data_IF_398803360551
#
_entry.id   IF_398803360551
#
_cell.length_a   1.000
_cell.length_b   1.000
_cell.length_c   1.000
_cell.angle_alpha   90.00
_cell.angle_beta   90.00
_cell.angle_gamma   90.00
#
_symmetry.space_group_name_H-M   'P 1'
#
loop_
_entity.id
_entity.type
_entity.pdbx_description
1 polymer ?
#
# COMPACT_ATOMS: atom_id res chain seq x y z
N UNK A 1 66.65 23.48 -17.63
CA UNK A 1 65.49 23.47 -17.11
C UNK A 1 64.55 23.79 -17.50
N UNK A 2 64.05 22.58 -18.24
CA UNK A 2 62.77 22.55 -19.64
C UNK A 2 62.11 21.38 -19.09
N UNK A 3 61.30 21.46 -18.40
CA UNK A 3 59.79 20.52 -18.40
C UNK A 3 59.12 21.21 -19.71
N UNK A 4 58.20 20.73 -20.21
CA UNK A 4 57.08 19.47 -20.14
C UNK A 4 56.34 19.51 -20.42
N UNK A 5 55.67 18.12 -21.53
CA UNK A 5 54.57 17.83 -21.76
C UNK A 5 53.72 18.21 -22.68
N UNK A 6 53.66 17.53 -24.18
CA UNK A 6 52.60 17.91 -24.87
C UNK A 6 51.72 16.70 -25.46
N UNK A 7 50.37 16.43 -25.13
CA UNK A 7 49.84 15.26 -25.45
C UNK A 7 49.68 14.95 -26.88
N UNK A 8 49.52 13.64 -26.23
CA UNK A 8 48.95 12.95 -27.77
C UNK A 8 47.64 12.98 -29.01
N UNK A 9 47.49 13.34 -29.91
CA UNK A 9 46.40 13.21 -30.26
C UNK A 9 45.73 12.00 -30.48
N UNK A 10 44.35 11.57 -30.40
CA UNK A 10 44.10 10.63 -30.97
C UNK A 10 42.57 11.42 -31.80
N UNK A 11 42.54 11.32 -32.95
CA UNK A 11 41.19 11.50 -33.77
C UNK A 11 40.01 10.69 -34.12
N UNK A 12 38.70 11.11 -33.93
CA UNK A 12 37.47 10.58 -34.62
C UNK A 12 36.80 9.36 -34.55
N UNK A 13 35.50 9.00 -34.71
CA UNK A 13 34.56 9.52 -35.58
C UNK A 13 33.32 10.18 -35.25
N UNK A 14 32.74 11.15 -35.25
CA UNK A 14 31.33 11.45 -34.83
C UNK A 14 30.59 11.25 -36.48
N UNK A 15 29.51 10.12 -36.21
CA UNK A 15 28.78 9.67 -36.83
C UNK A 15 27.48 9.87 -36.37
N UNK A 16 26.50 10.92 -36.44
CA UNK A 16 25.15 11.34 -36.29
C UNK A 16 24.16 10.52 -37.41
N UNK A 17 23.04 10.07 -36.63
CA UNK A 17 22.06 9.19 -37.41
C UNK A 17 20.84 9.41 -36.51
N UNK A 18 19.68 9.81 -36.71
CA UNK A 18 18.91 9.94 -36.17
C UNK A 18 17.93 9.21 -35.34
N UNK A 19 17.61 10.05 -34.48
CA UNK A 19 15.83 9.38 -33.93
C UNK A 19 15.19 7.89 -33.64
N UNK A 20 15.24 7.22 -32.97
CA UNK A 20 14.76 6.60 -32.04
C UNK A 20 14.27 6.59 -30.61
N UNK A 21 12.96 7.29 -29.95
CA UNK A 21 12.48 7.65 -29.40
C UNK A 21 12.33 6.13 -28.68
N UNK A 22 12.94 5.93 -27.30
CA UNK A 22 13.40 4.90 -26.52
C UNK A 22 13.56 5.61 -24.88
N UNK A 23 12.44 5.86 -24.66
CA UNK A 23 12.77 6.55 -22.69
C UNK A 23 13.08 5.09 -21.84
N UNK A 24 14.07 4.46 -22.24
CA UNK A 24 14.73 3.37 -21.72
C UNK A 24 15.50 3.82 -20.67
N UNK A 25 14.32 3.65 -19.00
CA UNK A 25 15.48 2.96 -17.94
C UNK A 25 16.25 1.72 -17.87
N UNK A 26 17.16 2.10 -17.67
CA UNK A 26 17.79 0.75 -18.01
C UNK A 26 17.84 0.09 -16.44
N UNK A 27 16.96 -1.03 -16.82
CA UNK A 27 16.10 -1.77 -15.91
C UNK A 27 17.47 -2.35 -15.15
N UNK A 28 17.45 -2.70 -13.83
CA UNK A 28 17.89 -2.51 -12.67
C UNK A 28 17.89 -4.30 -12.34
N UNK A 29 18.85 -5.15 -13.00
CA UNK A 29 19.04 -6.59 -12.14
C UNK A 29 19.12 -6.82 -10.74
N UNK A 30 18.35 -7.61 -10.51
CA UNK A 30 18.27 -7.96 -8.84
C UNK A 30 18.20 -9.70 -9.08
N UNK A 31 18.52 -10.16 -7.95
CA UNK A 31 17.75 -11.57 -7.54
C UNK A 31 16.92 -11.80 -6.74
N UNK A 32 16.27 -12.58 -7.58
CA UNK A 32 14.80 -12.69 -7.05
C UNK A 32 14.39 -14.01 -5.74
N UNK A 33 15.88 -13.73 -5.44
CA UNK A 33 15.50 -14.71 -3.76
C UNK A 33 15.98 -13.34 -2.95
N UNK A 34 16.14 -12.23 -3.38
CA UNK A 34 16.39 -10.97 -2.15
C UNK A 34 15.37 -10.30 -1.13
N UNK A 35 15.05 -9.99 -0.65
CA UNK A 35 14.32 -9.22 0.41
C UNK A 35 13.72 -8.32 -0.47
N UNK A 36 12.16 -8.03 -0.65
CA UNK A 36 11.34 -6.94 -0.98
C UNK A 36 10.20 -6.58 -0.28
N UNK A 37 10.19 -4.74 -0.02
CA UNK A 37 9.28 -4.40 0.40
C UNK A 37 8.57 -4.33 -0.78
N UNK A 38 6.61 -4.80 -0.91
CA UNK A 38 6.26 -4.34 -1.76
C UNK A 38 5.09 -3.56 -2.17
N UNK A 39 5.31 -2.98 -0.41
CA UNK A 39 4.66 -1.84 0.02
C UNK A 39 5.07 -0.53 -0.63
N UNK A 40 6.16 -0.57 -1.55
CA UNK A 40 6.92 0.73 -2.06
C UNK A 40 6.03 1.16 -3.05
N UNK A 41 5.09 2.31 -2.85
CA UNK A 41 4.59 2.88 -3.77
C UNK A 41 5.00 3.19 -5.18
N UNK A 42 4.47 2.84 -5.92
CA UNK A 42 4.91 3.17 -7.60
C UNK A 42 2.98 3.21 -8.31
N UNK A 43 3.04 2.78 -9.92
CA UNK A 43 1.81 2.57 -10.59
C UNK A 43 1.37 0.72 -9.70
N UNK A 44 0.96 0.93 -9.07
CA UNK A 44 0.45 -0.62 -8.12
C UNK A 44 0.09 -1.34 -9.21
N UNK A 45 -0.72 -1.16 -10.17
CA UNK A 45 -0.82 -2.22 -10.99
C UNK A 45 0.46 -2.82 -11.67
N UNK A 46 1.40 -2.03 -11.77
CA UNK A 46 3.19 -2.57 -12.53
C UNK A 46 3.63 -3.41 -10.95
N UNK A 47 4.48 -4.05 -11.88
CA UNK A 47 5.09 -5.01 -10.92
C UNK A 47 6.35 -4.15 -10.50
N UNK A 48 6.64 -4.84 -9.08
CA UNK A 48 7.88 -4.27 -8.44
C UNK A 48 9.22 -4.64 -9.58
N UNK A 49 8.93 -6.06 -9.21
CA UNK A 49 10.06 -6.61 -10.22
C UNK A 49 9.19 -8.09 -10.85
N UNK A 50 9.82 -7.98 -11.91
CA UNK A 50 9.23 -8.80 -13.09
C UNK A 50 10.63 -9.76 -13.77
N UNK A 51 10.17 -11.28 -14.15
CA UNK A 51 11.66 -11.49 -15.13
C UNK A 51 10.16 -12.68 -16.38
N UNK A 52 10.85 -12.44 -17.62
CA UNK A 52 10.45 -13.16 -18.45
C UNK A 52 11.09 -14.47 -19.07
N UNK A 53 11.05 -15.46 -19.00
CA UNK A 53 11.46 -16.89 -19.48
C UNK A 53 11.05 -17.11 -19.99
N UNK A 54 11.52 -18.61 -21.02
CA UNK A 54 11.15 -19.13 -22.25
C UNK A 54 10.44 -20.65 -21.59
N UNK A 55 9.47 -20.86 -21.60
CA UNK A 55 8.91 -21.79 -21.00
C UNK A 55 9.74 -23.61 -21.10
N UNK A 56 10.33 -23.32 -22.19
CA UNK A 56 10.93 -24.60 -22.45
C UNK A 56 12.46 -24.59 -20.85
N UNK A 57 12.82 -23.43 -20.70
CA UNK A 57 13.79 -23.41 -19.95
C UNK A 57 13.22 -24.23 -18.36
N UNK A 58 11.69 -23.97 -18.27
CA UNK A 58 11.38 -24.02 -16.75
C UNK A 58 11.40 -25.80 -16.98
N UNK A 59 12.14 -25.81 -15.87
CA UNK A 59 12.28 -27.67 -15.00
C UNK A 59 11.59 -27.77 -13.63
N UNK A 60 11.32 -26.66 -13.14
CA UNK A 60 10.62 -26.97 -11.86
C UNK A 60 8.79 -26.67 -12.19
N UNK A 61 8.19 -27.28 -11.34
CA UNK A 61 6.85 -26.90 -10.93
C UNK A 61 6.53 -26.23 -9.58
N UNK A 62 7.26 -26.04 -8.95
CA UNK A 62 7.31 -25.25 -7.47
C UNK A 62 8.09 -23.91 -7.74
N UNK A 63 7.46 -23.04 -6.92
CA UNK A 63 8.02 -21.71 -6.78
C UNK A 63 7.52 -21.47 -4.86
N UNK A 64 8.99 -21.10 -4.12
CA UNK A 64 9.12 -20.97 -2.65
C UNK A 64 9.30 -19.68 -2.35
N UNK A 65 8.81 -19.20 -1.03
CA UNK A 65 9.09 -17.83 -0.28
C UNK A 65 8.40 -17.65 0.70
N UNK A 66 8.75 -16.67 1.69
CA UNK A 66 8.13 -16.22 2.52
C UNK A 66 7.71 -14.80 2.62
N UNK A 67 6.13 -14.60 3.36
CA UNK A 67 5.28 -13.68 3.30
C UNK A 67 5.47 -13.18 4.46
N UNK A 68 5.91 -11.79 4.96
CA UNK A 68 5.22 -11.37 6.16
C UNK A 68 4.66 -9.60 5.95
N UNK A 69 3.14 -10.06 6.55
CA UNK A 69 2.38 -8.53 6.22
C UNK A 69 1.24 -8.45 7.61
N UNK A 70 1.08 -7.43 7.97
CA UNK A 70 -0.32 -7.49 8.62
C UNK A 70 -2.03 -6.29 7.67
N UNK A 71 -1.53 -6.40 6.77
CA UNK A 71 -2.45 -6.00 4.86
C UNK A 71 -3.37 -7.33 4.73
N UNK A 72 -5.05 -6.63 5.29
CA UNK A 72 -5.58 -8.15 5.06
C UNK A 72 -5.92 -8.51 3.21
N UNK A 73 -5.45 -7.77 2.49
CA UNK A 73 -5.94 -7.43 1.16
C UNK A 73 -4.89 -7.19 0.00
N UNK A 74 -4.41 -7.57 -1.03
CA UNK A 74 -3.21 -7.25 -2.45
C UNK A 74 -2.48 -8.51 -2.48
N UNK A 75 -1.70 -8.10 -3.86
CA UNK A 75 -0.58 -9.30 -4.33
C UNK A 75 0.24 -9.67 -3.94
N UNK A 76 0.54 -10.53 -4.08
CA UNK A 76 1.85 -11.30 -3.37
C UNK A 76 2.40 -11.99 -4.34
N UNK A 77 2.38 -12.58 -5.30
CA UNK A 77 2.61 -13.38 -6.70
C UNK A 77 1.58 -13.47 -8.09
N UNK A 78 2.51 -12.97 -8.73
CA UNK A 78 1.47 -13.43 -10.18
C UNK A 78 2.22 -13.74 -11.61
N UNK A 79 1.64 -14.83 -12.26
CA UNK A 79 1.95 -14.87 -13.50
C UNK A 79 1.77 -15.34 -14.89
N UNK A 80 2.05 -15.37 -16.12
CA UNK A 80 1.10 -15.46 -16.93
C UNK A 80 1.96 -16.19 -17.84
N UNK A 81 1.19 -17.11 -18.85
CA UNK A 81 1.93 -17.40 -20.15
C UNK A 81 0.86 -16.55 -21.60
N UNK A 82 1.49 -16.83 -22.84
CA UNK A 82 0.42 -16.04 -23.40
C UNK A 82 -0.10 -15.28 -23.69
N UNK A 83 0.64 -13.98 -23.17
CA UNK A 83 0.71 -12.83 -22.93
C UNK A 83 -0.62 -12.42 -22.09
N UNK A 84 -0.56 -12.82 -20.93
CA UNK A 84 -1.84 -12.53 -20.08
C UNK A 84 -3.22 -13.19 -20.47
N UNK A 85 -2.82 -14.21 -21.37
CA UNK A 85 -4.54 -15.00 -21.96
C UNK A 85 -4.58 -16.33 -20.75
N UNK A 86 -3.44 -16.76 -20.27
CA UNK A 86 -3.59 -17.80 -19.48
C UNK A 86 -2.69 -17.47 -17.91
N UNK A 87 -3.68 -16.81 -16.60
CA UNK A 87 -2.93 -16.18 -15.84
C UNK A 87 -2.89 -16.64 -14.54
N UNK A 88 -2.35 -16.56 -13.35
CA UNK A 88 -2.74 -16.79 -11.60
C UNK A 88 -2.04 -15.74 -11.03
N UNK A 89 -2.75 -15.53 -10.27
CA UNK A 89 -2.66 -14.47 -9.29
C UNK A 89 -3.05 -14.93 -7.53
N UNK A 90 -1.85 -15.09 -7.10
CA UNK A 90 -1.74 -15.43 -5.34
C UNK A 90 -1.93 -13.80 -4.53
N UNK A 91 -3.45 -13.96 -4.24
CA UNK A 91 -3.63 -12.63 -3.69
C UNK A 91 -3.62 -12.94 -1.77
N UNK A 92 -3.75 -11.84 -1.18
CA UNK A 92 -4.57 -12.27 0.32
C UNK A 92 -6.09 -11.36 -0.14
N UNK A 93 -7.15 -11.80 1.02
CA UNK A 93 -8.48 -11.40 0.99
C UNK A 93 -8.79 -11.75 2.02
N UNK A 94 -8.95 -10.70 3.22
CA UNK A 94 -9.67 -10.72 4.44
C UNK A 94 -8.19 -11.64 5.44
N UNK A 95 -6.72 -11.45 4.81
CA UNK A 95 -5.78 -11.74 5.40
C UNK A 95 -6.04 -13.51 4.87
N UNK A 96 -6.18 -13.70 4.63
CA UNK A 96 -6.20 -15.54 4.18
C UNK A 96 -5.87 -15.17 2.22
N UNK A 97 -5.02 -16.73 2.11
CA UNK A 97 -4.49 -16.49 0.46
C UNK A 97 -5.60 -17.21 -0.18
N UNK A 98 -5.85 -16.22 -1.23
CA UNK A 98 -6.54 -16.13 -2.47
C UNK A 98 -5.91 -16.68 -3.77
N UNK A 99 -6.38 -18.07 -4.79
CA UNK A 99 -5.87 -17.95 -5.86
C UNK A 99 -6.57 -17.97 -6.69
N UNK A 100 -7.02 -17.25 -7.88
CA UNK A 100 -7.33 -16.62 -9.26
C UNK A 100 -6.64 -17.22 -10.48
N UNK A 101 -7.08 -17.90 -11.02
CA UNK A 101 -6.40 -18.34 -12.29
C UNK A 101 -7.90 -18.51 -13.27
N UNK A 102 -6.68 -18.17 -14.53
CA UNK A 102 -7.64 -18.17 -15.76
C UNK A 102 -6.90 -18.86 -16.69
N UNK A 103 -7.03 -20.25 -17.02
CA UNK A 103 -6.33 -21.07 -18.20
C UNK A 103 -7.52 -21.52 -19.31
N UNK A 104 -7.47 -21.06 -20.68
CA UNK A 104 -8.27 -20.99 -21.83
C UNK A 104 -9.81 -20.64 -21.35
N UNK A 105 -10.17 -21.67 -21.23
CA UNK A 105 -11.99 -20.54 -21.32
C UNK A 105 -12.52 -20.73 -19.69
N UNK A 106 -11.52 -21.41 -18.87
CA UNK A 106 -12.22 -21.49 -17.31
C UNK A 106 -11.51 -20.41 -16.40
N UNK A 107 -12.24 -19.88 -15.66
CA UNK A 107 -11.66 -18.29 -15.17
C UNK A 107 -12.29 -19.28 -13.67
N UNK A 108 -11.28 -19.23 -12.64
CA UNK A 108 -11.51 -19.94 -10.79
C UNK A 108 -11.41 -19.08 -9.89
N UNK A 109 -12.18 -18.48 -8.83
CA UNK A 109 -10.97 -18.24 -8.20
C UNK A 109 -11.42 -18.61 -6.87
N UNK A 110 -10.30 -19.32 -5.59
CA UNK A 110 -10.43 -19.91 -4.28
C UNK A 110 -9.71 -19.08 -3.40
N UNK A 111 -10.44 -18.69 -2.33
CA UNK A 111 -10.12 -18.70 -0.92
C UNK A 111 -10.25 -19.30 -0.07
N UNK A 112 -8.92 -19.28 1.16
CA UNK A 112 -8.74 -19.99 1.92
C UNK A 112 -8.00 -20.39 2.43
N UNK A 113 -7.22 -21.92 3.20
CA UNK A 113 -6.01 -21.95 3.85
C UNK A 113 -6.33 -20.67 5.31
N UNK A 114 -4.71 -20.62 6.34
CA UNK A 114 -4.55 -20.35 7.77
C UNK A 114 -4.57 -18.62 6.99
N UNK A 115 -4.76 -17.35 8.00
CA UNK A 115 -4.99 -16.82 8.37
C UNK A 115 -3.17 -15.91 8.00
N UNK A 116 -2.52 -15.02 7.25
CA UNK A 116 -1.03 -15.12 6.98
C UNK A 116 -1.16 -13.42 7.78
N UNK A 117 -1.61 -12.11 7.72
CA UNK A 117 -1.42 -11.33 8.54
C UNK A 117 -1.58 -11.17 9.64
N UNK A 118 -0.97 -11.91 10.38
CA UNK A 118 -0.22 -11.77 12.05
C UNK A 118 0.81 -11.03 12.08
N UNK A 119 1.54 -10.33 10.98
CA UNK A 119 2.82 -9.63 11.48
C UNK A 119 3.91 -10.72 11.46
N UNK A 120 3.98 -11.71 10.79
CA UNK A 120 5.23 -13.17 11.06
C UNK A 120 5.52 -13.69 9.75
N UNK A 121 6.89 -14.08 9.65
CA UNK A 121 7.06 -15.18 8.55
C UNK A 121 6.19 -16.39 8.25
N UNK A 122 5.49 -16.34 7.32
CA UNK A 122 5.07 -17.59 6.83
C UNK A 122 5.72 -18.21 5.34
N UNK A 123 5.88 -19.07 5.28
CA UNK A 123 6.68 -19.87 4.43
C UNK A 123 5.10 -20.53 3.32
N UNK A 124 5.51 -20.01 2.23
CA UNK A 124 4.33 -20.68 0.97
C UNK A 124 5.18 -21.18 -0.17
N UNK A 125 4.80 -22.26 -0.66
CA UNK A 125 5.13 -22.73 -1.39
C UNK A 125 3.57 -23.06 -2.70
N UNK A 126 3.97 -22.69 -3.91
CA UNK A 126 2.95 -22.75 -5.04
C UNK A 126 3.76 -23.74 -5.78
N UNK A 127 2.77 -24.87 -6.48
CA UNK A 127 2.90 -25.86 -7.47
C UNK A 127 1.88 -26.16 -8.09
N UNK A 128 2.66 -26.66 -9.81
CA UNK A 128 1.51 -27.33 -10.60
C UNK A 128 1.96 -28.51 -10.71
N UNK A 129 0.85 -29.68 -10.38
CA UNK A 129 1.08 -31.23 -10.20
C UNK A 129 0.13 -31.26 -11.60
N UNK A 130 -0.13 -31.33 -13.00
CA UNK A 130 -1.00 -31.54 -13.72
C UNK A 130 -1.93 -30.90 -13.80
N UNK A 131 -2.94 -31.15 -13.42
CA UNK A 131 -4.13 -30.36 -13.14
C UNK A 131 -4.55 -29.30 -12.06
N UNK A 132 -3.31 -29.60 -11.19
CA UNK A 132 -3.73 -29.30 -9.97
C UNK A 132 -2.79 -28.29 -9.70
N UNK A 133 -3.22 -27.27 -8.98
CA UNK A 133 -2.85 -25.84 -8.58
C UNK A 133 -2.37 -25.80 -7.01
N UNK A 134 -2.02 -26.08 -6.45
CA UNK A 134 -1.52 -26.04 -4.91
C UNK A 134 -0.81 -25.38 -4.53
N UNK A 135 -1.28 -24.89 -3.33
CA UNK A 135 -0.86 -23.73 -2.43
C UNK A 135 -0.52 -24.71 -0.89
N UNK A 136 0.86 -25.11 -0.64
CA UNK A 136 0.98 -25.15 0.85
C UNK A 136 1.67 -24.03 1.74
N UNK A 137 1.01 -24.07 3.01
CA UNK A 137 1.54 -22.90 4.03
C UNK A 137 2.27 -23.35 5.30
N UNK A 138 3.24 -23.00 5.43
CA UNK A 138 4.09 -23.51 6.64
C UNK A 138 4.49 -25.02 6.61
N UNK A 139 4.63 -25.77 5.66
CA UNK A 139 4.30 -27.22 5.34
C UNK A 139 3.19 -28.03 5.28
N UNK A 140 1.76 -27.32 5.20
CA UNK A 140 0.98 -27.73 5.49
C UNK A 140 -0.23 -27.30 4.19
N UNK A 141 -1.31 -28.47 4.72
CA UNK A 141 -2.07 -28.36 3.18
C UNK A 141 -2.74 -26.66 3.01
N UNK A 142 -2.73 -26.12 2.30
CA UNK A 142 -3.32 -24.55 1.99
C UNK A 142 -4.91 -24.66 1.40
N UNK A 143 -4.23 -24.56 -0.15
CA UNK A 143 -5.75 -24.46 -1.29
C UNK A 143 -4.69 -25.55 -2.35
N UNK A 144 -6.04 -26.22 -2.67
CA UNK A 144 -5.96 -27.01 -3.73
C UNK A 144 -6.64 -26.49 -4.83
N UNK A 145 -6.42 -26.40 -6.35
CA UNK A 145 -7.66 -26.27 -7.27
C UNK A 145 -7.14 -26.71 -8.60
N UNK A 146 -8.49 -27.34 -9.06
CA UNK A 146 -8.51 -28.66 -9.99
C UNK A 146 -8.97 -27.49 -11.03
N UNK A 147 -8.20 -27.68 -12.30
CA UNK A 147 -8.12 -27.36 -13.37
C UNK A 147 -8.73 -28.35 -14.48
N UNK A 148 -9.41 -29.45 -14.92
CA UNK A 148 -9.37 -30.16 -15.46
C UNK A 148 -9.94 -30.17 -17.28
N UNK A 149 -9.49 -30.11 -18.01
CA UNK A 149 -10.09 -29.83 -19.20
C UNK A 149 -9.93 -30.78 -20.19
N UNK A 150 -10.89 -31.02 -21.04
CA UNK A 150 -11.06 -31.80 -22.08
C UNK A 150 -9.88 -32.21 -23.09
N UNK A 151 -9.41 -31.57 -23.49
CA UNK A 151 -7.90 -31.31 -24.26
C UNK A 151 -6.72 -31.07 -23.59
N UNK A 152 -5.77 -31.79 -23.19
CA UNK A 152 -4.73 -31.54 -22.59
C UNK A 152 -3.07 -32.07 -22.94
N UNK A 153 -3.14 -31.88 -24.28
CA UNK A 153 -2.22 -31.68 -25.19
C UNK A 153 -1.79 -30.21 -25.39
N UNK A 154 -1.41 -29.58 -24.23
CA UNK A 154 -0.79 -27.92 -24.52
C UNK A 154 0.48 -28.51 -24.82
N UNK A 155 0.95 -27.67 -26.00
CA UNK A 155 2.46 -27.67 -26.36
C UNK A 155 3.03 -26.56 -25.53
N UNK A 156 4.00 -26.72 -24.21
CA UNK A 156 4.75 -25.79 -23.35
C UNK A 156 6.02 -25.10 -24.42
N UNK A 157 5.20 -24.04 -25.24
CA UNK A 157 6.05 -23.16 -26.27
C UNK A 157 5.07 -21.64 -26.08
N UNK A 158 6.34 -20.60 -25.58
CA UNK A 158 6.29 -19.46 -25.18
C UNK A 158 6.72 -18.72 -24.13
N UNK A 159 6.32 -18.04 -23.72
CA UNK A 159 7.11 -17.32 -22.62
C UNK A 159 6.34 -17.55 -21.40
N UNK A 160 6.94 -17.47 -20.21
CA UNK A 160 6.30 -17.22 -18.92
C UNK A 160 6.66 -15.72 -18.76
N UNK A 161 5.83 -14.99 -18.08
CA UNK A 161 6.25 -14.15 -17.40
C UNK A 161 5.62 -14.34 -15.57
N UNK A 162 6.81 -14.02 -14.84
CA UNK A 162 6.45 -14.25 -13.51
C UNK A 162 6.38 -12.58 -12.69
N UNK A 163 5.48 -12.13 -11.73
CA UNK A 163 5.97 -11.25 -11.00
C UNK A 163 5.67 -10.87 -9.63
N UNK A 164 6.22 -10.25 -8.94
CA UNK A 164 5.75 -9.40 -7.55
C UNK A 164 5.47 -8.19 -7.43
N UNK A 165 4.82 -8.06 -6.01
CA UNK A 165 3.96 -6.31 -6.28
C UNK A 165 3.19 -5.79 -7.39
N UNK A 166 2.53 -6.58 -8.57
CA UNK A 166 1.92 -6.37 -9.21
C UNK A 166 1.57 -7.17 -10.33
N UNK A 167 0.69 -7.18 -11.36
CA UNK A 167 -0.60 -7.69 -12.02
C UNK A 167 -0.47 -7.32 -13.59
N UNK A 168 -0.15 -7.82 -14.15
CA UNK A 168 0.31 -7.85 -16.37
C UNK A 168 -1.17 -7.73 -16.78
N UNK A 169 -2.01 -8.24 -16.53
CA UNK A 169 -3.08 -8.38 -16.88
C UNK A 169 -4.31 -6.88 -16.14
N UNK A 170 -5.07 -6.79 -17.08
CA UNK A 170 -6.58 -6.20 -17.23
C UNK A 170 -7.12 -6.11 -16.08
N UNK A 171 -7.69 -5.12 -14.97
CA UNK A 171 -8.27 -5.84 -13.72
C UNK A 171 -9.96 -6.27 -13.97
N UNK A 172 -10.50 -6.27 -15.40
CA UNK A 172 -11.62 -6.77 -15.85
C UNK A 172 -11.11 -7.90 -15.95
N UNK A 173 -10.54 -8.73 -16.30
CA UNK A 173 -10.21 -10.00 -16.09
C UNK A 173 -10.19 -11.42 -15.26
N UNK A 174 -9.94 -10.19 -13.84
CA UNK A 174 -10.30 -10.81 -12.90
C UNK A 174 -11.37 -11.30 -12.47
N UNK A 175 -11.63 -12.84 -11.77
CA UNK A 175 -12.57 -13.41 -11.01
C UNK A 175 -13.29 -12.51 -10.08
N UNK A 176 -12.77 -12.02 -9.40
CA UNK A 176 -12.93 -10.94 -8.24
C UNK A 176 -11.94 -9.92 -8.35
N UNK A 177 -12.28 -9.05 -8.18
CA UNK A 177 -11.33 -7.84 -8.52
C UNK A 177 -10.98 -6.58 -7.14
N UNK A 178 -10.15 -6.40 -7.41
CA UNK A 178 -9.16 -5.65 -5.57
C UNK A 178 -8.15 -4.90 -6.21
N UNK A 179 -7.88 -4.21 -4.99
CA UNK A 179 -6.58 -3.51 -5.31
C UNK A 179 -5.40 -4.53 -4.85
N UNK A 180 -4.36 -4.62 -5.79
CA UNK A 180 -3.22 -5.32 -5.85
C UNK A 180 -2.09 -4.47 -5.25
N UNK A 181 -2.25 -3.36 -4.54
CA UNK A 181 -1.41 -2.61 -3.18
C UNK A 181 -1.02 -4.10 -2.10
N UNK A 182 0.37 -3.73 -1.51
CA UNK A 182 0.40 -5.04 -0.39
C UNK A 182 0.97 -3.96 0.46
N UNK A 183 0.97 -3.73 1.56
CA UNK A 183 2.25 -3.28 2.34
C UNK A 183 2.37 -4.64 3.08
N UNK A 184 3.83 -5.48 2.44
CA UNK A 184 4.22 -6.15 2.79
C UNK A 184 5.55 -7.04 2.67
N UNK A 185 6.56 -7.90 3.41
CA UNK A 185 7.77 -8.31 2.68
C UNK A 185 7.30 -9.61 2.13
N UNK A 186 8.80 -9.46 1.08
CA UNK A 186 8.92 -10.84 0.48
C UNK A 186 10.49 -11.53 0.73
N UNK A 187 10.75 -12.43 1.11
CA UNK A 187 12.19 -13.02 0.64
C UNK A 187 12.18 -14.16 0.67
N UNK A 188 13.48 -14.98 0.26
CA UNK A 188 14.19 -16.37 0.42
C UNK A 188 13.13 -16.94 -1.18
N UNK A 189 13.06 -16.20 -2.04
CA UNK A 189 12.08 -16.76 -3.38
C UNK A 189 13.11 -17.74 -4.16
N UNK A 190 12.39 -18.74 -4.10
CA UNK A 190 13.45 -19.95 -5.33
C UNK A 190 11.93 -20.11 -6.41
N UNK A 191 12.01 -19.65 -7.50
CA UNK A 191 10.70 -19.23 -8.64
C UNK A 191 11.03 -19.99 -9.82
N UNK A 192 10.54 -21.39 -9.45
CA UNK A 192 10.46 -22.24 -10.92
C UNK A 192 12.18 -22.99 -11.06
N UNK A 193 12.76 -22.57 -9.75
CA UNK A 193 14.00 -23.02 -9.84
C UNK A 193 14.90 -22.42 -11.23
N UNK A 194 14.34 -21.32 -11.73
CA UNK A 194 15.04 -20.05 -12.50
C UNK A 194 16.24 -19.47 -12.04
N UNK A 195 17.15 -19.23 -12.18
CA UNK A 195 18.70 -18.30 -12.11
C UNK A 195 18.83 -17.23 -12.96
N UNK A 196 18.17 -16.80 -13.81
CA UNK A 196 18.18 -15.25 -14.54
C UNK A 196 18.03 -14.59 -13.63
N UNK A 197 18.85 -13.27 -13.31
CA UNK A 197 18.13 -11.94 -12.89
C UNK A 197 16.95 -11.53 -12.93
N UNK A 198 16.20 -10.76 -11.71
CA UNK A 198 14.93 -10.05 -12.05
C UNK A 198 14.93 -8.89 -12.52
N UNK A 199 13.97 -8.23 -13.35
CA UNK A 199 14.25 -7.26 -13.70
C UNK A 199 13.55 -6.19 -12.48
N UNK A 200 14.44 -4.82 -11.92
CA UNK A 200 13.14 -3.89 -11.42
C UNK A 200 12.53 -2.75 -11.76
N UNK A 201 11.65 -2.68 -11.78
CA UNK A 201 10.64 -0.85 -11.96
C UNK A 201 11.26 0.17 -11.03
N UNK A 202 12.34 -0.03 -10.43
CA UNK A 202 12.67 0.91 -9.53
C UNK A 202 14.28 1.43 -9.89
N UNK A 203 14.78 2.56 -8.94
CA UNK A 203 15.95 2.46 -9.26
C UNK A 203 16.72 2.18 -7.67
N UNK A 204 15.90 2.40 -6.95
CA UNK A 204 16.06 1.81 -5.38
C UNK A 204 15.50 1.03 -4.42
N UNK A 205 15.82 -0.11 -4.28
CA UNK A 205 14.43 -1.45 -3.78
C UNK A 205 14.29 -0.45 -1.88
N UNK A 206 12.93 -0.36 -1.51
CA UNK A 206 13.07 -0.29 0.13
C UNK A 206 13.55 -1.03 0.78
N UNK A 207 14.38 -1.14 1.91
CA UNK A 207 14.27 -2.11 3.09
C UNK A 207 12.90 -1.99 3.10
N UNK A 208 12.64 -3.68 3.94
CA UNK A 208 11.69 -3.84 5.03
C UNK A 208 12.54 -3.79 6.59
N UNK A 209 11.38 -2.82 7.22
CA UNK A 209 11.47 -3.11 8.44
C UNK A 209 11.97 -3.84 9.35
N UNK A 210 12.57 -4.24 10.52
CA UNK A 210 13.32 -5.51 10.87
C UNK A 210 12.37 -6.67 11.55
N UNK A 211 11.37 -5.36 12.70
CA UNK A 211 10.26 -6.11 13.44
C UNK A 211 9.19 -4.74 13.00
N UNK A 212 8.18 -5.21 13.09
CA UNK A 212 6.94 -4.90 12.83
C UNK A 212 5.82 -4.56 13.40
N UNK A 213 4.48 -4.40 14.06
CA UNK A 213 3.91 -3.85 14.70
C UNK A 213 2.10 -3.49 14.01
N UNK A 214 1.34 -4.23 13.80
CA UNK A 214 -0.11 -3.50 13.31
C UNK A 214 -0.15 -1.84 13.58
N UNK A 215 -0.86 -1.19 12.78
CA UNK A 215 -0.87 0.38 12.65
C UNK A 215 -0.62 0.78 11.31
N UNK A 216 -0.80 2.29 10.91
CA UNK A 216 -0.10 2.85 9.79
C UNK A 216 0.80 3.83 10.24
N UNK A 217 1.79 3.72 9.31
CA UNK A 217 3.65 4.62 9.63
C UNK A 217 3.49 5.95 8.65
N UNK A 218 3.54 6.73 9.28
CA UNK A 218 3.75 8.19 8.79
C UNK A 218 5.38 8.67 9.12
N UNK A 219 6.44 8.56 7.44
CA UNK A 219 7.34 9.01 7.74
C UNK A 219 8.08 10.64 8.00
N UNK A 220 6.75 11.40 7.63
CA UNK A 220 7.08 13.06 8.09
C UNK A 220 7.48 13.37 6.49
N UNK A 221 7.13 12.50 5.44
CA UNK A 221 7.30 13.35 4.06
C UNK A 221 5.94 13.52 2.99
N UNK A 222 4.77 13.10 4.06
CA UNK A 222 3.38 13.35 2.97
C UNK A 222 2.26 13.05 3.80
N UNK A 223 0.77 13.29 3.06
CA UNK A 223 -0.07 12.82 3.76
C UNK A 223 -1.12 11.73 3.01
N UNK A 224 -1.59 11.25 3.28
CA UNK A 224 -3.00 10.31 3.12
C UNK A 224 -4.36 11.03 2.83
N UNK A 225 -5.25 11.46 1.71
CA UNK A 225 -6.10 11.91 1.63
C UNK A 225 -7.37 11.20 1.03
N UNK A 226 -8.77 11.65 1.15
CA UNK A 226 -9.97 10.96 1.78
C UNK A 226 -10.93 11.83 0.72
N UNK A 227 -11.85 11.55 -0.22
CA UNK A 227 -12.72 12.21 -0.31
C UNK A 227 -14.12 12.29 0.84
N UNK A 228 -14.42 12.84 1.29
CA UNK A 228 -15.06 12.51 2.52
C UNK A 228 -16.66 12.14 2.03
N UNK A 229 -17.32 12.43 0.91
CA UNK A 229 -18.20 11.28 0.37
C UNK A 229 -18.10 10.04 1.00
N UNK A 230 -16.91 9.24 0.46
CA UNK A 230 -16.58 8.16 1.22
C UNK A 230 -17.26 7.14 2.50
N UNK A 231 -17.90 8.33 3.08
CA UNK A 231 -17.84 8.15 4.68
C UNK A 231 -19.49 7.73 4.60
N UNK A 232 -19.81 6.81 5.54
CA UNK A 232 -21.43 6.49 5.73
C UNK A 232 -22.03 7.85 6.64
N UNK A 233 -22.23 9.20 6.38
CA UNK A 233 -22.86 9.97 7.35
C UNK A 233 -24.58 9.95 7.47
N UNK A 234 -24.87 9.75 8.75
CA UNK A 234 -26.25 9.66 9.10
C UNK A 234 -26.33 11.43 9.63
N UNK A 235 -28.06 12.03 9.27
CA UNK A 235 -27.42 13.34 9.31
C UNK A 235 -27.55 13.09 10.95
N UNK A 236 -28.46 12.45 11.81
CA UNK A 236 -29.46 12.73 13.57
C UNK A 236 -27.98 12.46 14.17
N UNK A 237 -26.56 11.57 13.87
CA UNK A 237 -25.62 11.03 14.84
C UNK A 237 -24.72 12.05 14.76
N UNK A 238 -24.13 12.63 14.03
CA UNK A 238 -23.04 13.76 14.17
C UNK A 238 -22.35 12.89 13.19
N UNK A 239 -21.00 13.38 13.13
CA UNK A 239 -19.66 12.66 12.85
C UNK A 239 -19.04 12.18 14.00
N UNK A 240 -18.33 11.14 13.76
CA UNK A 240 -17.03 10.95 15.15
C UNK A 240 -15.67 9.91 14.32
N UNK A 241 -14.56 10.47 14.52
CA UNK A 241 -13.63 10.12 14.22
C UNK A 241 -12.46 9.33 15.14
N UNK A 242 -12.24 8.41 15.50
CA UNK A 242 -11.28 7.84 16.65
C UNK A 242 -10.50 7.76 15.74
N UNK A 243 -8.88 7.53 17.12
CA UNK A 243 -7.62 7.66 16.62
C UNK A 243 -7.29 6.89 17.50
N UNK A 244 -6.30 6.21 17.54
CA UNK A 244 -5.50 5.72 18.49
C UNK A 244 -4.01 5.25 17.96
N UNK A 245 -3.25 5.40 18.91
CA UNK A 245 -1.44 5.26 18.98
C UNK A 245 -0.74 5.96 20.12
N UNK A 246 0.32 5.91 20.93
CA UNK A 246 0.68 6.59 21.56
C UNK A 246 1.24 7.97 20.93
N UNK A 247 0.07 8.73 21.22
CA UNK A 247 -0.02 10.65 21.15
C UNK A 247 1.48 11.09 21.27
N UNK A 248 2.38 10.91 22.48
CA UNK A 248 3.64 11.16 22.98
C UNK A 248 4.63 10.84 22.08
N UNK A 249 4.28 9.68 20.95
CA UNK A 249 5.73 9.52 19.95
C UNK A 249 5.53 10.23 18.30
N UNK A 250 3.93 11.47 18.74
CA UNK A 250 3.73 11.88 17.29
C UNK A 250 4.24 13.03 17.56
N UNK A 251 4.74 13.49 16.05
CA UNK A 251 5.30 14.73 15.74
C UNK A 251 4.88 15.08 14.43
N UNK A 252 3.68 16.51 14.10
CA UNK A 252 3.34 16.60 13.04
C UNK A 252 1.65 16.35 12.81
N UNK A 253 1.16 17.38 11.93
CA UNK A 253 -0.18 16.94 11.75
C UNK A 253 -1.02 15.28 11.48
N UNK A 254 -1.27 15.17 12.10
CA UNK A 254 -2.21 13.90 12.35
C UNK A 254 -3.49 14.07 11.69
N UNK A 255 -4.54 14.99 11.44
CA UNK A 255 -5.72 15.16 10.82
C UNK A 255 -5.69 16.21 10.47
N UNK A 256 -6.14 16.87 8.98
CA UNK A 256 -6.45 17.85 8.67
C UNK A 256 -7.96 17.97 7.64
N UNK A 257 -8.84 18.69 8.08
CA UNK A 257 -10.21 18.39 7.46
C UNK A 257 -10.75 19.78 6.67
N UNK A 258 -10.81 19.93 5.05
CA UNK A 258 -11.13 20.83 4.67
C UNK A 258 -12.40 21.08 4.12
N UNK A 259 -13.59 21.73 3.77
CA UNK A 259 -14.63 21.59 2.48
C UNK A 259 -14.66 22.34 1.42
N UNK A 260 -15.44 22.21 0.42
CA UNK A 260 -15.40 22.63 -0.67
C UNK A 260 -15.12 24.29 -0.75
N UNK A 261 -14.40 24.49 -1.54
CA UNK A 261 -14.20 25.79 -1.65
C UNK A 261 -13.50 27.05 -0.65
N UNK A 262 -13.74 26.22 0.44
CA UNK A 262 -13.17 26.77 2.00
C UNK A 262 -11.61 26.31 2.20
N UNK A 263 -11.31 27.61 3.40
CA UNK A 263 -9.44 27.08 3.53
C UNK A 263 -9.84 26.08 4.80
N UNK A 264 -9.07 25.79 5.51
CA UNK A 264 -9.05 24.65 6.38
C UNK A 264 -9.58 25.44 7.36
N UNK A 265 -10.56 23.74 8.02
CA UNK A 265 -11.87 23.94 8.70
C UNK A 265 -11.32 23.33 10.33
N UNK A 266 -10.46 22.61 10.13
CA UNK A 266 -10.01 21.82 11.59
C UNK A 266 -8.64 21.16 11.35
N UNK A 267 -7.91 21.36 12.86
CA UNK A 267 -6.66 20.42 12.36
C UNK A 267 -6.39 19.96 13.63
N UNK A 268 -5.55 18.55 13.62
CA UNK A 268 -5.10 18.21 15.30
C UNK A 268 -3.66 17.93 14.95
N UNK A 269 -3.09 18.24 15.54
CA UNK A 269 -1.33 18.43 15.38
C UNK A 269 -0.99 17.95 16.61
N UNK A 270 0.23 16.93 17.00
CA UNK A 270 0.99 16.70 17.40
C UNK A 270 2.30 17.50 17.78
N UNK A 271 2.57 17.29 19.17
CA UNK A 271 4.10 18.09 19.27
C UNK A 271 4.78 16.74 20.15
N UNK A 272 5.67 16.17 19.66
CA UNK A 272 6.59 15.15 20.78
C UNK A 272 7.41 15.83 21.83
N UNK A 273 8.44 16.84 21.35
CA UNK A 273 8.70 17.30 22.42
C UNK A 273 7.91 17.98 23.67
N UNK A 274 6.84 18.62 23.68
CA UNK A 274 5.72 19.17 24.85
C UNK A 274 5.14 17.73 25.44
N UNK A 275 4.73 17.07 24.28
CA UNK A 275 3.63 15.61 24.54
C UNK A 275 2.47 16.26 24.55
N UNK A 276 2.04 17.49 23.70
CA UNK A 276 0.65 18.29 23.25
C UNK A 276 0.03 17.78 22.17
N UNK A 277 -1.05 17.34 22.51
CA UNK A 277 -1.62 17.83 21.11
C UNK A 277 -3.03 18.40 20.92
N UNK A 278 -2.90 19.06 19.98
CA UNK A 278 -3.71 20.67 20.07
C UNK A 278 -4.78 20.46 18.64
N UNK A 279 -6.21 20.77 19.26
CA UNK A 279 -6.76 20.84 18.27
C UNK A 279 -7.47 21.88 17.62
N UNK A 280 -7.35 22.55 16.31
CA UNK A 280 -7.85 23.95 16.31
C UNK A 280 -8.82 23.65 15.01
N UNK A 281 -9.88 25.21 15.33
CA UNK A 281 -11.07 25.11 14.53
C UNK A 281 -10.50 26.86 14.32
N UNK A 282 -11.58 27.55 13.73
CA UNK A 282 -11.74 28.94 13.36
C UNK A 282 -12.45 29.34 14.38
N UNK A 283 -13.14 28.69 15.46
CA UNK A 283 -13.30 29.62 16.88
C UNK A 283 -12.69 29.67 17.71
N UNK A 284 -11.68 28.68 17.73
CA UNK A 284 -10.57 28.47 18.77
C UNK A 284 -10.00 27.65 18.75
N UNK A 285 -9.11 27.55 19.83
CA UNK A 285 -7.68 26.15 20.24
C UNK A 285 -8.18 24.93 21.81
N UNK A 286 -8.10 24.28 21.51
CA UNK A 286 -7.90 23.06 22.49
C UNK A 286 -7.10 22.15 22.29
N UNK A 287 -5.99 22.82 23.43
CA UNK A 287 -4.08 22.11 24.04
C UNK A 287 -4.91 20.92 24.68
N UNK A 288 -4.25 19.18 24.23
CA UNK A 288 -4.45 18.13 25.42
C UNK A 288 -3.39 18.09 25.99
N UNK A 289 -3.28 17.70 26.64
CA UNK A 289 -2.26 18.04 27.63
C UNK A 289 -2.19 16.29 28.40
N UNK A 290 -1.43 15.62 29.04
CA UNK A 290 -0.73 14.19 29.03
C UNK A 290 -0.92 13.45 28.10
N UNK A 291 -0.19 12.42 28.29
CA UNK A 291 -0.21 11.29 27.45
C UNK A 291 -1.65 9.95 27.23
N UNK A 292 -2.19 9.73 26.49
CA UNK A 292 -3.27 9.28 26.15
C UNK A 292 -3.22 8.20 24.68
N UNK A 293 -3.96 7.15 24.89
CA UNK A 293 -3.63 6.29 24.02
C UNK A 293 -5.22 6.24 22.65
N UNK A 294 -5.76 6.89 22.82
CA UNK A 294 -6.97 6.85 21.92
C UNK A 294 -7.89 8.40 22.36
N UNK A 295 -8.15 8.86 21.07
CA UNK A 295 -8.49 10.54 20.99
C UNK A 295 -9.83 10.22 20.22
N UNK A 296 -11.16 10.14 20.59
CA UNK A 296 -12.59 10.61 19.67
C UNK A 296 -13.02 11.62 19.60
N UNK A 297 -12.85 12.32 18.47
CA UNK A 297 -13.96 13.76 18.02
C UNK A 297 -14.80 13.60 17.10
N UNK A 298 -15.86 13.90 18.16
CA UNK A 298 -17.73 14.15 17.69
C UNK A 298 -18.29 15.36 17.05
N UNK A 299 -18.13 15.42 15.93
CA UNK A 299 -18.91 16.65 15.57
C UNK A 299 -20.26 16.67 15.68
N UNK A 300 -20.95 17.75 16.38
CA UNK A 300 -22.56 17.41 16.60
C UNK A 300 -23.22 19.36 16.42
N UNK A 301 -24.07 19.13 16.12
CA UNK A 301 -24.85 20.24 15.62
C UNK A 301 -24.37 21.31 17.00
N UNK A 302 -24.01 22.64 16.59
CA UNK A 302 -23.05 23.54 17.16
C UNK A 302 -22.21 23.53 18.46
N UNK A 303 -21.70 22.18 18.07
CA UNK A 303 -20.31 21.91 19.32
C UNK A 303 -19.26 20.49 18.57
N UNK A 304 -18.30 20.70 18.56
CA UNK A 304 -17.61 19.73 18.89
C UNK A 304 -17.04 19.21 20.46
N UNK A 305 -16.77 17.64 20.27
CA UNK A 305 -16.71 17.00 21.62
C UNK A 305 -15.31 16.47 21.26
N UNK A 306 -14.21 16.19 22.54
CA UNK A 306 -12.90 15.28 22.33
C UNK A 306 -13.12 14.73 23.53
N UNK A 307 -13.20 13.08 23.45
CA UNK A 307 -12.94 12.50 24.85
C UNK A 307 -11.52 11.97 24.36
N UNK A 308 -10.78 11.72 25.45
CA UNK A 308 -9.81 10.80 25.71
C UNK A 308 -9.88 9.42 26.21
N UNK A 309 -9.27 8.51 26.57
CA UNK A 309 -8.91 7.36 27.38
C UNK A 309 -9.03 7.80 28.61
N UNK A 310 -9.17 6.67 29.45
CA UNK A 310 -9.23 6.99 30.98
C UNK A 310 -10.19 8.29 31.56
N UNK A 311 -10.41 9.40 30.72
CA UNK A 311 -10.79 10.67 31.20
C UNK A 311 -12.42 10.40 31.03
N UNK A 312 -13.11 10.64 32.34
CA UNK A 312 -14.78 10.99 32.77
C UNK A 312 -14.85 12.45 31.89
N UNK A 313 -14.50 13.23 32.06
CA UNK A 313 -13.92 14.67 31.59
C UNK A 313 -13.83 14.64 29.91
N UNK A 314 -14.81 15.38 29.38
CA UNK A 314 -14.72 15.60 27.72
C UNK A 314 -14.21 16.75 27.70
N UNK A 315 -13.84 17.32 26.55
CA UNK A 315 -14.19 18.60 26.17
C UNK A 315 -14.71 19.32 25.26
N UNK A 316 -15.47 19.83 25.39
CA UNK A 316 -16.77 20.60 24.20
C UNK A 316 -16.10 22.18 23.91
N UNK A 317 -16.62 22.28 22.66
CA UNK A 317 -16.36 23.34 22.09
C UNK A 317 -17.14 23.62 21.25
N UNK A 318 -17.87 24.91 21.53
CA UNK A 318 -18.80 25.31 20.66
C UNK A 318 -18.62 26.25 19.79
N UNK A 319 -19.13 25.24 18.54
CA UNK A 319 -18.54 25.83 17.31
C UNK A 319 -19.50 26.42 16.28
N UNK A 320 -19.46 27.45 15.73
CA UNK A 320 -20.83 28.34 14.82
C UNK A 320 -20.81 27.85 13.27
N UNK A 321 -19.08 27.46 13.21
CA UNK A 321 -19.04 26.67 11.53
C UNK A 321 -20.10 25.93 11.53
N UNK A 322 -20.18 24.58 12.47
CA UNK A 322 -20.95 23.71 12.47
C UNK A 322 -22.35 24.01 12.73
N UNK A 323 -22.93 25.11 13.21
CA UNK A 323 -24.03 25.84 12.73
C UNK A 323 -24.17 26.53 11.36
N UNK A 324 -23.57 27.16 10.77
CA UNK A 324 -23.64 27.95 9.87
C UNK A 324 -23.35 27.14 8.37
N UNK A 325 -22.44 26.59 8.22
CA UNK A 325 -21.92 25.90 6.66
C UNK A 325 -23.08 24.65 6.50
N UNK A 326 -23.89 24.39 7.47
CA UNK A 326 -24.69 23.39 7.59
C UNK A 326 -23.58 21.63 7.70
N UNK A 327 -23.78 21.29 9.31
CA UNK A 327 -22.68 20.61 10.09
C UNK A 327 -22.14 19.36 9.69
N UNK A 328 -22.79 19.27 8.12
CA UNK A 328 -22.26 18.01 6.98
C UNK A 328 -21.83 18.58 5.89
N UNK A 329 -21.62 19.73 6.03
CA UNK A 329 -21.02 20.37 4.10
C UNK A 329 -19.61 19.95 3.88
N UNK A 330 -18.90 19.77 5.23
CA UNK A 330 -17.27 19.38 5.53
C UNK A 330 -17.35 18.03 4.66
N UNK A 331 -18.57 16.66 4.99
CA UNK A 331 -18.46 15.71 5.08
C UNK A 331 -19.16 15.14 4.33
N UNK A 332 -19.65 15.95 3.39
CA UNK A 332 -20.46 15.42 1.78
C UNK A 332 -19.64 16.10 0.84
N UNK A 333 -18.82 16.62 0.63
CA UNK A 333 -17.78 17.11 0.11
C UNK A 333 -16.51 17.48 -0.18
N UNK A 334 -16.41 17.87 1.07
CA UNK A 334 -15.11 18.10 1.36
C UNK A 334 -14.19 16.87 1.29
N UNK A 335 -12.54 17.70 1.77
CA UNK A 335 -11.55 16.45 1.93
C UNK A 335 -11.04 16.40 3.04
N UNK A 336 -10.72 14.94 3.97
CA UNK A 336 -9.97 15.03 5.42
C UNK A 336 -8.74 14.28 4.40
N UNK A 337 -7.34 14.69 5.15
CA UNK A 337 -6.70 14.15 5.83
C UNK A 337 -5.89 13.45 6.67
N UNK A 338 -4.54 12.70 6.57
CA UNK A 338 -4.07 12.18 7.61
C UNK A 338 -2.96 12.15 7.17
N UNK A 339 -1.67 12.60 8.36
CA UNK A 339 -0.51 12.90 8.29
C UNK A 339 0.09 14.16 7.75
N UNK A 340 -0.97 15.19 7.66
CA UNK A 340 -0.21 16.20 7.16
C UNK A 340 -1.36 17.39 7.15
N UNK A 341 -1.07 18.61 7.15
CA UNK A 341 -1.84 19.22 6.77
C UNK A 341 -2.58 19.26 5.07
N UNK A 342 -3.83 19.75 5.24
CA UNK A 342 -4.28 19.81 3.48
C UNK A 342 -3.67 21.40 2.62
N UNK A 343 -3.18 21.51 1.94
CA UNK A 343 -2.83 22.85 0.87
C UNK A 343 -3.86 23.54 0.62
N UNK A 344 -3.41 24.55 0.46
CA UNK A 344 -4.34 25.79 -0.49
C UNK A 344 -4.23 25.71 -2.01
N UNK A 345 -5.17 24.99 -2.62
CA UNK A 345 -4.70 24.73 -3.75
C UNK A 345 -5.48 23.42 -4.84
N UNK A 346 -5.40 23.20 -5.47
CA UNK A 346 -5.88 22.29 -6.67
C UNK A 346 -4.82 21.02 -6.30
N UNK A 347 -3.74 21.00 -6.44
CA UNK A 347 -2.72 20.01 -5.65
C UNK A 347 -2.70 19.40 -4.36
N UNK A 348 -3.18 19.87 -4.10
CA UNK A 348 -3.37 19.72 -1.87
C UNK A 348 -1.74 19.72 -1.71
N UNK A 349 -0.71 20.46 -2.25
CA UNK A 349 0.10 20.35 -0.98
C UNK A 349 0.42 20.32 0.06
N UNK A 350 0.54 19.43 0.77
CA UNK A 350 0.46 19.47 2.45
C UNK A 350 1.73 20.18 3.06
N UNK A 351 1.95 20.31 3.84
CA UNK A 351 2.79 20.56 4.80
C UNK A 351 2.72 20.12 6.27
N UNK A 352 3.70 20.15 7.20
CA UNK A 352 3.66 19.85 8.60
C UNK A 352 3.54 18.10 8.63
N UNK A 353 3.85 17.34 7.75
CA UNK A 353 3.82 16.24 8.23
C UNK A 353 4.01 15.32 9.22
N UNK A 354 3.00 14.03 9.29
CA UNK A 354 3.38 13.34 10.63
C UNK A 354 4.50 12.52 10.30
N UNK A 355 4.98 12.73 11.76
CA UNK A 355 5.97 11.25 12.04
C UNK A 355 5.65 10.37 12.99
N UNK A 356 5.42 9.60 13.18
CA UNK A 356 4.89 8.08 13.90
C UNK A 356 3.64 7.34 13.48
N UNK A 357 3.12 6.72 14.41
CA UNK A 357 2.66 5.54 14.22
C UNK A 357 0.92 6.26 14.77
N UNK A 358 0.58 5.43 13.71
CA UNK A 358 -1.31 5.19 14.46
C UNK A 358 -1.50 3.55 14.19
N UNK A 359 -1.47 3.35 15.88
CA UNK A 359 -2.22 2.14 16.15
C UNK A 359 -3.65 1.48 14.84
N UNK A 360 -4.52 2.74 15.06
CA UNK A 360 -5.62 2.48 14.69
C UNK A 360 -6.19 4.23 14.03
N UNK A 361 -6.98 4.38 12.83
CA UNK A 361 -8.18 5.11 12.10
C UNK A 361 -9.20 4.44 12.14
N UNK A 362 -10.57 5.33 13.09
CA UNK A 362 -11.99 4.85 12.51
C UNK A 362 -12.38 5.97 12.12
N UNK A 363 -13.48 6.11 10.87
CA UNK A 363 -14.13 7.53 11.22
C UNK A 363 -15.86 6.53 10.90
N UNK A 364 -16.53 6.84 11.77
CA UNK A 364 -18.05 6.28 11.81
C UNK A 364 -18.20 4.75 12.10
N UNK A 365 -17.18 4.35 12.60
CA UNK A 365 -16.86 2.93 13.24
C UNK A 365 -16.25 2.05 12.42
N UNK A 366 -16.14 3.12 11.14
CA UNK A 366 -15.48 1.74 9.92
C UNK A 366 -14.06 2.19 10.40
N UNK A 367 -12.65 0.71 10.69
CA UNK A 367 -11.69 1.00 10.30
C UNK A 367 -11.35 1.56 8.93
N UNK A 368 -10.40 2.69 9.06
CA UNK A 368 -9.81 3.28 7.40
C UNK A 368 -8.80 2.74 6.91
N UNK A 369 -8.98 2.26 5.94
CA UNK A 369 -7.95 1.47 5.24
C UNK A 369 -7.00 2.70 4.03
N UNK A 370 -5.91 3.01 4.58
CA UNK A 370 -5.43 4.24 3.79
C UNK A 370 -5.08 3.44 1.97
N UNK A 371 -5.05 2.38 2.28
CA UNK A 371 -4.66 2.15 0.57
C UNK A 371 -5.56 2.39 -0.20
N UNK A 372 -6.83 2.81 0.23
CA UNK A 372 -8.26 3.66 -0.33
C UNK A 372 -7.56 5.22 -0.78
N UNK A 373 -6.58 5.27 -0.18
CA UNK A 373 -6.49 6.73 0.24
C UNK A 373 -5.61 7.39 -1.56
N UNK A 374 -5.23 8.51 -1.63
CA UNK A 374 -4.25 9.43 -2.51
C UNK A 374 -3.60 9.40 -1.58
N UNK A 375 -2.40 8.69 -1.39
CA UNK A 375 -1.51 8.32 -0.22
C UNK A 375 0.22 8.75 -0.88
N UNK A 376 0.70 9.84 0.17
CA UNK A 376 2.39 9.75 -0.32
C UNK A 376 3.33 8.63 -0.01
N UNK A 377 3.62 8.12 -0.81
CA UNK A 377 4.63 6.64 -1.60
C UNK A 377 5.23 5.97 -0.13
N UNK A 378 5.96 7.27 0.62
CA UNK A 378 6.71 6.01 1.92
C UNK A 378 5.97 5.85 3.12
N UNK A 379 4.61 6.35 3.16
CA UNK A 379 3.74 5.80 4.33
C UNK A 379 3.45 4.22 3.96
N UNK A 380 2.81 3.52 5.08
CA UNK A 380 2.56 2.19 5.30
C UNK A 380 1.77 2.15 5.61
N UNK A 381 0.63 1.43 5.36
CA UNK A 381 -1.21 1.41 5.17
C UNK A 381 -1.37 0.55 6.94
N UNK A 382 -0.57 -0.84 7.18
CA UNK A 382 -1.01 -1.68 7.34
C UNK A 382 0.06 -2.14 9.15
N UNK A 383 1.23 -1.68 8.41
CA UNK A 383 2.36 -1.88 9.50
C UNK A 383 3.48 -0.45 9.84
N UNK A 384 3.59 -0.50 11.21
CA UNK A 384 4.52 0.66 12.15
C UNK A 384 5.83 -0.14 12.64
N UNK A 385 7.14 0.42 12.32
CA UNK A 385 8.67 -0.04 12.82
C UNK A 385 8.13 -0.11 14.09
N UNK A 386 8.57 -1.02 15.05
CA UNK A 386 8.74 -1.78 16.61
C UNK A 386 9.65 -1.78 17.07
#
# INVERSE_FOLDING_TARGET
MSGGLLLTLSLTLLGWGAEGQGNGRDKKEISGGAIFNLGQDRDIWRPLIDITVNLTEVRSIKSSFQLRTYDPEGVVFYGDTKKGKDWFVLSLKDGRPQMQISRKDMLVSVAGGPKLNDGKWHTLEVSNDGNFVILEVDGSNGLVVSLASKDMEEVIVGELRLALGGILIDEKKMAVQFVPHMDGCVRGGSWLNLSLPWEADVDELWPCFQNIQPGSFFPGTGLAIFNTSVFPIEELNGVNIELWGDFSQLDGTILSIRAPGQGLLFTLVANNNTKEVTFNCRDGEVCIRNTFKRLVISWQTGYIRLIRDGSRTNQIMPSNQVSQLGYLAPWREGHIAFGGLLGEGEDNIGSQFLTGCLEKIQVQQKDLDLDLALKHTAMSSHSCPA
#
